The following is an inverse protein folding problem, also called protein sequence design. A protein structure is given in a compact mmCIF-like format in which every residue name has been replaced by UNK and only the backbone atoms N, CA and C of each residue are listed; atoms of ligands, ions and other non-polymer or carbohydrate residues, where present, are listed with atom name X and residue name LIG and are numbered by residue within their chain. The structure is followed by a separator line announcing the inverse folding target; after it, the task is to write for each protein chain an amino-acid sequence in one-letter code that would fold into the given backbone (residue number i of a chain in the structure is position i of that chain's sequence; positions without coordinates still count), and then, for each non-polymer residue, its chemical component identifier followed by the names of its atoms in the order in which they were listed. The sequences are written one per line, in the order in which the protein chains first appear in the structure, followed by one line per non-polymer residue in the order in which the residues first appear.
data_IF_026960305453
#
_entry.id   IF_026960305453
#
_cell.length_a   1.000
_cell.length_b   1.000
_cell.length_c   1.000
_cell.angle_alpha   90.00
_cell.angle_beta   90.00
_cell.angle_gamma   90.00
#
_symmetry.space_group_name_H-M   'P 1'
#
loop_
_entity.id
_entity.type
_entity.pdbx_description
1 polymer ?
#
# COMPACT_ATOMS: atom_id res chain seq x y z
N UNK A 1 5.45 37.23 1.28
CA UNK A 1 3.84 36.79 2.27
C UNK A 1 3.21 35.98 1.51
N UNK A 2 3.13 35.62 0.08
CA UNK A 2 2.22 34.23 -0.53
C UNK A 2 3.73 32.69 -0.10
N UNK A 3 4.60 33.41 -0.68
CA UNK A 3 5.77 32.11 -0.55
C UNK A 3 5.85 31.25 0.95
N UNK A 4 5.69 32.03 2.20
CA UNK A 4 5.81 31.69 3.38
C UNK A 4 4.71 31.00 3.94
N UNK A 5 3.38 30.96 3.14
CA UNK A 5 2.06 30.58 3.25
C UNK A 5 2.11 29.30 2.74
N UNK A 6 2.74 29.38 1.55
CA UNK A 6 2.49 27.98 0.74
C UNK A 6 3.65 27.22 1.00
N UNK A 7 4.63 27.76 1.59
CA UNK A 7 5.76 26.71 1.92
C UNK A 7 5.68 25.58 3.58
N UNK A 8 4.47 26.61 4.16
CA UNK A 8 4.28 26.43 5.21
C UNK A 8 2.92 25.32 5.27
N UNK A 9 1.76 25.27 4.57
CA UNK A 9 1.17 24.50 4.03
C UNK A 9 1.78 22.89 3.67
N UNK A 10 2.97 23.43 2.51
CA UNK A 10 3.60 22.03 2.12
C UNK A 10 3.66 21.44 3.32
N UNK A 11 4.79 21.83 4.23
CA UNK A 11 5.33 21.43 5.54
C UNK A 11 4.06 20.84 6.17
N UNK A 12 3.31 21.29 6.37
CA UNK A 12 1.77 20.41 7.54
C UNK A 12 1.55 19.25 6.63
N UNK A 13 1.32 19.48 5.27
CA UNK A 13 0.81 18.43 4.38
C UNK A 13 1.87 17.44 4.94
N UNK A 14 3.07 17.58 4.33
CA UNK A 14 4.36 16.44 4.39
C UNK A 14 4.73 15.83 5.32
N UNK A 15 4.46 16.32 6.51
CA UNK A 15 4.68 15.85 7.91
C UNK A 15 3.28 15.24 8.22
N UNK A 16 2.54 15.40 7.75
CA UNK A 16 0.50 15.03 8.42
C UNK A 16 0.86 13.59 7.47
N UNK A 17 0.96 13.60 6.39
CA UNK A 17 1.15 12.65 5.36
C UNK A 17 1.94 11.57 6.15
N UNK A 18 3.18 11.69 6.54
CA UNK A 18 3.91 10.82 6.99
C UNK A 18 3.83 10.60 8.15
N UNK A 19 3.37 11.34 9.21
CA UNK A 19 2.79 10.88 10.50
C UNK A 19 1.84 10.10 10.49
N UNK A 20 0.91 10.10 9.73
CA UNK A 20 -0.67 9.40 9.58
C UNK A 20 0.35 8.01 9.08
N UNK A 21 1.03 7.93 7.87
CA UNK A 21 1.21 7.20 7.42
C UNK A 21 2.24 5.66 8.47
N UNK A 22 3.06 6.09 9.60
CA UNK A 22 3.80 6.03 10.33
C UNK A 22 2.82 5.12 11.36
N UNK A 23 1.85 6.06 11.64
CA UNK A 23 0.71 5.31 12.83
C UNK A 23 -0.18 4.68 12.04
N UNK A 24 -0.49 4.70 10.92
CA UNK A 24 -1.60 3.31 10.34
C UNK A 24 -0.74 2.09 10.31
N UNK A 25 0.65 2.46 9.52
CA UNK A 25 1.55 1.17 9.56
C UNK A 25 2.12 0.51 11.09
N UNK A 26 1.84 1.16 11.94
CA UNK A 26 2.42 0.59 13.02
C UNK A 26 1.26 -0.44 13.94
N UNK A 27 0.18 0.48 13.06
CA UNK A 27 -1.49 -0.09 13.91
C UNK A 27 -1.86 -1.46 12.91
N UNK A 28 -1.32 -1.62 11.81
CA UNK A 28 -1.28 -2.35 11.34
C UNK A 28 -0.15 -3.75 11.29
N UNK A 29 0.79 -3.57 11.55
CA UNK A 29 1.95 -4.59 12.47
C UNK A 29 1.29 -4.90 13.65
N UNK A 30 1.17 -4.18 14.57
CA UNK A 30 0.19 -5.11 15.67
C UNK A 30 -0.80 -5.93 15.43
N UNK A 31 -1.86 -5.20 14.82
CA UNK A 31 -2.90 -6.21 14.33
C UNK A 31 -2.39 -7.42 13.49
N UNK A 32 -1.41 -7.15 12.25
CA UNK A 32 -0.72 -8.32 11.77
C UNK A 32 -0.56 -9.73 12.76
N UNK A 33 0.57 -9.31 13.75
CA UNK A 33 0.97 -9.54 14.92
C UNK A 33 0.14 -10.46 15.59
N UNK A 34 -0.87 -9.97 16.30
CA UNK A 34 -1.99 -10.45 17.12
C UNK A 34 -2.87 -10.97 16.10
N UNK A 35 -2.89 -10.74 15.65
CA UNK A 35 -4.68 -11.80 14.57
C UNK A 35 -4.22 -12.98 13.85
N UNK A 36 -2.71 -12.77 12.99
CA UNK A 36 -2.58 -13.61 11.99
C UNK A 36 -3.06 -14.18 11.56
N UNK A 37 -4.06 -13.74 10.54
CA UNK A 37 -5.36 -14.38 9.85
C UNK A 37 -4.69 -14.53 8.77
N UNK A 38 -3.84 -15.87 8.29
CA UNK A 38 -3.78 -16.84 7.60
C UNK A 38 -4.67 -17.73 6.89
N UNK A 39 -5.76 -17.61 7.43
CA UNK A 39 -7.25 -18.54 7.11
C UNK A 39 -7.40 -18.24 5.68
N UNK A 40 -6.81 -17.28 4.74
CA UNK A 40 -7.22 -17.01 3.51
C UNK A 40 -5.95 -17.55 2.59
N UNK A 41 -5.25 -17.06 2.91
CA UNK A 41 -3.63 -17.59 2.32
C UNK A 41 -3.34 -18.74 2.03
N UNK A 42 -3.70 -19.34 3.46
CA UNK A 42 -3.48 -21.01 3.31
C UNK A 42 -5.28 -21.88 2.42
N UNK A 43 -6.20 -21.21 2.29
CA UNK A 43 -7.02 -21.39 1.40
C UNK A 43 -7.05 -21.68 -0.01
N UNK A 44 -6.55 -19.78 -0.34
CA UNK A 44 -6.36 -19.62 -1.29
C UNK A 44 -5.12 -18.87 -2.15
N UNK A 45 -3.95 -19.67 -1.65
CA UNK A 45 -2.50 -19.24 -1.73
C UNK A 45 -2.31 -18.33 -3.17
N UNK A 46 -2.93 -19.44 -4.45
CA UNK A 46 -2.70 -18.54 -5.61
C UNK A 46 -3.46 -17.59 -5.91
N UNK A 47 -4.86 -17.33 -5.53
CA UNK A 47 -5.34 -16.08 -5.62
C UNK A 47 -4.67 -14.64 -4.92
N UNK A 48 -4.73 -15.00 -3.48
CA UNK A 48 -3.99 -14.24 -3.13
C UNK A 48 -2.39 -13.90 -3.47
N UNK A 49 -1.83 -14.36 -3.84
CA UNK A 49 -0.71 -14.29 -4.36
C UNK A 49 -0.50 -13.36 -5.63
N UNK A 50 -1.93 -14.08 -7.03
CA UNK A 50 -2.36 -12.90 -7.99
C UNK A 50 -2.82 -11.33 -7.36
N UNK A 51 -3.67 -11.40 -6.35
CA UNK A 51 -4.39 -10.08 -5.74
C UNK A 51 -3.21 -9.20 -5.43
N UNK A 52 -2.21 -9.76 -4.47
CA UNK A 52 -1.12 -9.08 -4.00
C UNK A 52 -0.09 -8.39 -5.42
N UNK A 53 0.17 -9.68 -6.51
CA UNK A 53 1.15 -8.86 -7.29
C UNK A 53 0.14 -7.63 -8.33
N UNK A 54 -1.31 -8.42 -8.66
CA UNK A 54 -1.90 -7.17 -9.42
C UNK A 54 -2.09 -5.63 -8.63
N UNK A 55 -2.18 -6.12 -7.56
CA UNK A 55 -2.66 -4.47 -6.90
C UNK A 55 -1.03 -3.34 -7.24
N UNK A 56 -0.23 -4.48 -6.24
CA UNK A 56 1.10 -3.94 -6.65
C UNK A 56 1.46 -3.28 -7.67
N UNK A 57 1.35 -3.84 -9.06
CA UNK A 57 1.70 -3.66 -10.35
C UNK A 57 0.42 -2.66 -10.82
N UNK A 58 -0.54 -2.50 -10.72
CA UNK A 58 -1.27 -1.58 -11.43
C UNK A 58 -1.09 -0.36 -10.45
N UNK A 59 -0.27 -0.45 -9.25
CA UNK A 59 -0.27 0.63 -8.36
C UNK A 59 0.72 1.68 -8.84
N UNK A 60 1.47 0.83 -9.01
CA UNK A 60 2.74 1.30 -9.70
C UNK A 60 3.17 1.62 -10.76
N UNK A 61 2.14 1.11 -12.20
CA UNK A 61 2.25 1.44 -13.47
C UNK A 61 2.28 3.34 -13.62
N UNK A 62 1.46 4.01 -12.68
CA UNK A 62 1.21 5.10 -13.46
C UNK A 62 2.33 5.97 -13.38
N UNK A 63 3.84 5.44 -12.34
CA UNK A 63 5.13 5.78 -11.94
C UNK A 63 5.65 5.75 -13.76
N UNK A 64 5.58 4.80 -14.13
CA UNK A 64 6.36 4.15 -15.33
C UNK A 64 5.94 5.43 -16.56
N UNK A 65 4.40 5.33 -16.46
CA UNK A 65 4.00 6.04 -17.56
C UNK A 65 4.52 7.61 -17.05
N UNK A 66 4.22 8.16 -15.85
CA UNK A 66 4.34 9.42 -15.45
C UNK A 66 6.34 10.03 -15.78
N UNK A 67 6.93 9.40 -15.09
CA UNK A 67 8.78 8.90 -15.41
C UNK A 67 8.97 9.26 -17.09
N UNK A 68 8.58 8.16 -17.76
CA UNK A 68 8.30 8.25 -19.66
C UNK A 68 8.29 9.11 -20.14
N UNK A 69 6.85 10.06 -19.43
CA UNK A 69 6.42 11.22 -19.93
C UNK A 69 7.37 12.39 -19.93
N UNK A 70 8.24 12.14 -18.63
CA UNK A 70 9.43 13.50 -18.14
C UNK A 70 10.60 13.20 -18.63
N UNK A 71 10.61 11.89 -19.55
CA UNK A 71 11.93 11.81 -19.94
C UNK A 71 13.05 11.21 -19.10
N UNK A 72 12.42 10.71 -17.91
CA UNK A 72 13.70 10.41 -16.45
C UNK A 72 14.16 8.97 -17.35
N UNK A 73 15.40 8.88 -16.68
CA UNK A 73 16.08 7.72 -17.40
C UNK A 73 15.74 6.03 -16.99
N UNK A 74 15.63 5.50 -17.41
CA UNK A 74 15.08 3.97 -17.36
C UNK A 74 15.47 3.45 -16.27
N UNK A 75 16.73 3.72 -15.52
CA UNK A 75 17.20 3.04 -14.10
C UNK A 75 16.41 3.58 -13.44
N UNK A 76 16.71 5.19 -13.17
CA UNK A 76 15.84 5.84 -12.23
C UNK A 76 14.07 5.35 -12.19
N UNK A 77 13.49 5.44 -13.48
CA UNK A 77 12.42 4.93 -13.50
C UNK A 77 12.25 3.29 -12.98
N UNK A 78 12.88 2.64 -13.29
CA UNK A 78 12.62 1.60 -12.73
C UNK A 78 13.04 0.88 -11.18
N UNK A 79 14.03 1.92 -10.90
CA UNK A 79 13.99 2.08 -8.76
C UNK A 79 12.64 2.47 -8.30
N UNK A 80 11.95 3.80 -9.11
CA UNK A 80 10.75 4.19 -8.57
C UNK A 80 9.23 3.32 -8.32
N UNK A 81 9.62 2.74 -9.65
CA UNK A 81 8.94 1.71 -10.15
C UNK A 81 8.89 0.43 -8.72
N UNK A 82 9.88 -0.33 -8.48
CA UNK A 82 10.52 -1.18 -7.69
C UNK A 82 9.91 -0.66 -6.33
N UNK A 83 10.39 0.26 -5.73
CA UNK A 83 9.76 0.83 -4.51
C UNK A 83 8.84 0.91 -4.09
N UNK A 84 8.03 1.75 -5.18
CA UNK A 84 6.37 1.74 -4.92
C UNK A 84 5.91 0.41 -5.05
N UNK A 85 6.26 -0.48 -5.88
CA UNK A 85 5.34 -1.52 -5.74
C UNK A 85 5.67 -2.85 -4.55
N UNK A 86 6.64 -2.60 -4.03
CA UNK A 86 7.18 -3.26 -3.19
C UNK A 86 6.55 -2.49 -1.28
N UNK A 87 6.19 -1.39 -1.42
CA UNK A 87 5.83 -0.71 -0.55
C UNK A 87 4.11 -0.87 -0.80
N UNK A 88 3.64 -1.15 -1.79
CA UNK A 88 2.41 -2.00 -1.81
C UNK A 88 1.96 -3.57 -1.45
N UNK A 89 2.78 -3.92 -1.99
CA UNK A 89 2.81 -5.36 -2.04
C UNK A 89 3.00 -5.45 -0.56
N UNK A 90 3.99 -4.66 0.46
CA UNK A 90 4.00 -4.96 1.72
C UNK A 90 3.04 -4.83 2.68
N UNK A 91 2.28 -3.73 2.24
CA UNK A 91 1.16 -2.93 2.57
C UNK A 91 0.02 -4.07 2.58
N UNK A 92 -0.45 -4.48 1.53
CA UNK A 92 -1.31 -5.42 1.54
C UNK A 92 -1.32 -7.00 2.19
N UNK A 93 -0.36 -7.34 2.19
CA UNK A 93 0.29 -8.57 3.23
C UNK A 93 -0.53 -8.26 4.69
N UNK A 94 0.33 -6.73 5.02
CA UNK A 94 -0.10 -5.90 6.42
C UNK A 94 -1.65 -5.90 6.42
N UNK A 95 -2.23 -5.95 5.74
CA UNK A 95 -4.08 -5.81 5.65
C UNK A 95 -4.62 -6.75 5.72
N UNK A 96 -3.81 -8.21 5.10
CA UNK A 96 -4.25 -9.29 4.77
C UNK A 96 -4.00 -10.36 6.21
N UNK A 97 -2.55 -10.37 6.74
CA UNK A 97 -2.42 -10.55 8.48
C UNK A 97 -3.03 -10.07 9.31
N UNK A 98 -3.11 -8.78 8.99
CA UNK A 98 -3.96 -8.03 9.91
C UNK A 98 -5.32 -8.17 10.35
N UNK A 99 -5.99 -8.91 9.55
CA UNK A 99 -6.95 -9.65 9.68
C UNK A 99 -8.44 -8.02 9.77
N UNK A 100 -7.66 -7.57 8.82
CA UNK A 100 -8.57 -6.06 8.16
C UNK A 100 -9.33 -6.48 6.74
N UNK A 101 -8.69 -7.08 5.78
CA UNK A 101 -9.71 -7.81 4.75
C UNK A 101 -10.73 -8.44 5.50
N UNK A 102 -10.61 -9.58 6.61
CA UNK A 102 -11.84 -10.50 7.00
C UNK A 102 -12.43 -9.26 8.26
N UNK A 103 -11.98 -8.31 8.34
CA UNK A 103 -13.36 -7.38 9.47
C UNK A 103 -14.05 -6.76 8.43
N UNK A 104 -13.71 -5.98 6.83
CA UNK A 104 -14.33 -5.50 6.44
C UNK A 104 -15.26 -5.52 5.15
N UNK A 105 -14.84 -7.22 4.88
CA UNK A 105 -15.43 -8.25 3.57
C UNK A 105 -15.39 -9.52 4.44
N UNK A 106 -16.34 -9.32 5.72
CA UNK A 106 -16.98 -11.02 6.31
C UNK A 106 -17.43 -11.93 5.26
N UNK A 107 -17.03 -12.87 4.90
CA UNK A 107 -17.69 -14.20 4.26
C UNK A 107 -19.27 -14.05 5.09
N UNK A 108 -19.89 -13.38 4.00
CA UNK A 108 -21.64 -13.24 4.21
C UNK A 108 -22.02 -14.98 4.30
N UNK A 109 -22.49 -15.20 5.60
CA UNK A 109 -22.55 -16.37 5.86
C UNK A 109 -24.22 -16.70 5.79
N UNK A 110 -24.66 -16.12 4.42
CA UNK A 110 -26.42 -16.44 4.13
C UNK A 110 -25.70 -16.36 3.10
N UNK A 111 -25.97 -17.97 2.66
CA UNK A 111 -25.59 -18.92 1.27
C UNK A 111 -25.77 -20.01 1.99
N UNK A 112 -26.58 -20.91 2.90
CA UNK A 112 -26.73 -22.10 3.14
C UNK A 112 -28.11 -21.80 2.71
#
# INVERSE_FOLDING_TARGET
MSDDIAHTVYRVIKYGIIFGLVVGFSILLVGSLLVRDIGYIQKNPKFFISETLVMGILTALPVIFICYLRGVPHVDTLHDFTLIFLKIVFLHLGFQLSGVYSALFPMSSKLK
#
